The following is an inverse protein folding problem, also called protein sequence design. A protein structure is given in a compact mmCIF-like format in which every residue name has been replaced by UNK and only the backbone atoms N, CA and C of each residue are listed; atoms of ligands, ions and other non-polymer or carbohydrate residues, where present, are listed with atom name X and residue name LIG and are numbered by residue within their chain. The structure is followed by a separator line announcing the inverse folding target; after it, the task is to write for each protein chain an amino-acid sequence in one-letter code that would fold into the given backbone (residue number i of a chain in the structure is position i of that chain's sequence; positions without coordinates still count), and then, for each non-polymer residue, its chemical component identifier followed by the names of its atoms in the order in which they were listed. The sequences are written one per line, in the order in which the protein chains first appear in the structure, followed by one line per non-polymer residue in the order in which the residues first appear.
data_IF_567635940948
#
_entry.id   IF_567635940948
#
_cell.length_a   1.000
_cell.length_b   1.000
_cell.length_c   1.000
_cell.angle_alpha   90.00
_cell.angle_beta   90.00
_cell.angle_gamma   90.00
#
_symmetry.space_group_name_H-M   'P 1'
#
loop_
_entity.id
_entity.type
_entity.pdbx_description
1 polymer ?
#
# COMPACT_ATOMS: atom_id res chain seq x y z
N UNK A 1 -5.92 -9.99 4.74
CA UNK A 1 -5.30 -9.91 3.82
C UNK A 1 -6.40 -9.28 2.69
N UNK A 2 -6.88 -10.66 1.89
CA UNK A 2 -7.75 -9.87 0.94
C UNK A 2 -8.66 -8.90 0.97
N UNK A 3 -9.27 -8.79 2.32
CA UNK A 3 -10.25 -7.72 2.67
C UNK A 3 -9.41 -6.26 2.25
N UNK A 4 -8.24 -6.21 2.69
CA UNK A 4 -7.26 -4.40 2.78
C UNK A 4 -6.67 -4.51 1.21
N UNK A 5 -6.46 -5.66 0.63
CA UNK A 5 -6.49 -5.92 -0.73
C UNK A 5 -7.01 -5.85 -2.16
N UNK A 6 -7.92 -5.66 -2.04
CA UNK A 6 -9.39 -5.92 -2.84
C UNK A 6 -8.75 -5.97 -4.28
N UNK A 7 -8.25 -5.03 -4.62
CA UNK A 7 -7.62 -4.87 -5.77
C UNK A 7 -6.70 -6.28 -6.55
N UNK A 8 -6.17 -7.06 -5.73
CA UNK A 8 -6.07 -8.34 -6.05
C UNK A 8 -6.98 -8.92 -6.69
N UNK A 9 -8.07 -9.17 -6.32
CA UNK A 9 -9.08 -9.18 -6.98
C UNK A 9 -10.07 -8.76 -8.01
N UNK A 10 -10.25 -7.35 -7.88
CA UNK A 10 -10.90 -6.15 -8.44
C UNK A 10 -10.22 -5.35 -9.35
N UNK A 11 -8.70 -5.44 -9.73
CA UNK A 11 -8.05 -5.07 -10.25
C UNK A 11 -7.98 -3.13 -10.38
N UNK A 12 -8.87 -2.64 -9.40
CA UNK A 12 -8.97 -1.44 -9.00
C UNK A 12 -9.05 -1.42 -7.44
N UNK A 13 -8.67 0.15 -7.48
CA UNK A 13 -9.23 0.69 -5.46
C UNK A 13 -10.89 1.22 -5.68
N UNK A 14 -11.19 1.03 -4.35
CA UNK A 14 -12.61 1.52 -4.39
C UNK A 14 -12.13 3.40 -4.27
N UNK A 15 -13.27 3.76 -4.79
CA UNK A 15 -13.39 5.65 -5.09
C UNK A 15 -13.14 6.06 -4.21
N UNK A 16 -14.40 5.33 -2.58
CA UNK A 16 -14.31 6.43 -1.53
C UNK A 16 -13.01 6.13 -0.85
N UNK A 17 -11.63 5.11 -1.53
CA UNK A 17 -10.55 5.52 -0.55
C UNK A 17 -9.66 6.27 -1.39
N UNK A 18 -9.33 6.40 -2.80
CA UNK A 18 -8.94 6.85 -3.74
C UNK A 18 -9.76 7.81 -4.21
N UNK A 19 -9.47 9.06 -3.70
CA UNK A 19 -10.84 10.33 -4.17
C UNK A 19 -10.06 10.79 -5.40
N UNK A 20 -10.92 11.23 -6.33
CA UNK A 20 -10.07 12.36 -7.74
C UNK A 20 -9.33 13.20 -7.38
N UNK A 21 -9.58 13.97 -6.75
CA UNK A 21 -8.89 14.90 -6.00
C UNK A 21 -7.80 14.85 -5.24
N UNK A 22 -6.59 14.48 -5.98
CA UNK A 22 -5.17 14.36 -5.79
C UNK A 22 -5.11 15.64 -4.42
N UNK A 23 -3.76 14.75 -3.51
CA UNK A 23 -3.30 15.37 -2.60
C UNK A 23 -2.22 16.25 -3.11
N UNK A 24 -1.84 17.44 -2.04
CA UNK A 24 -1.21 18.41 -2.97
C UNK A 24 0.51 17.42 -3.09
N UNK A 25 0.82 16.96 -2.40
CA UNK A 25 2.26 15.78 -1.91
C UNK A 25 2.00 14.78 -2.34
N UNK A 26 1.04 14.61 -3.59
CA UNK A 26 0.69 13.13 -4.28
C UNK A 26 2.23 13.80 -5.75
N UNK A 27 2.44 14.57 -6.58
CA UNK A 27 3.13 15.13 -7.60
C UNK A 27 5.01 15.03 -7.02
N UNK A 28 4.85 15.48 -5.47
CA UNK A 28 6.23 15.80 -5.19
C UNK A 28 6.77 14.20 -4.62
N UNK A 29 5.80 13.55 -4.04
CA UNK A 29 6.33 12.12 -3.61
C UNK A 29 5.96 10.85 -4.83
N UNK A 30 5.39 11.19 -5.97
CA UNK A 30 4.99 9.72 -6.63
C UNK A 30 6.14 9.88 -7.97
N UNK A 31 6.88 11.02 -8.00
CA UNK A 31 8.26 10.85 -8.97
C UNK A 31 9.41 10.09 -8.57
N UNK A 32 9.27 9.25 -7.38
CA UNK A 32 10.17 8.97 -6.34
C UNK A 32 9.97 6.96 -6.45
N UNK A 33 8.44 6.94 -6.72
CA UNK A 33 7.78 5.74 -6.97
C UNK A 33 8.76 4.69 -7.57
N UNK A 34 8.85 4.95 -8.83
CA UNK A 34 10.16 4.07 -9.55
C UNK A 34 11.16 3.85 -8.76
N UNK A 35 11.09 4.23 -7.49
CA UNK A 35 13.07 4.00 -6.87
C UNK A 35 12.95 3.01 -5.93
N UNK A 36 13.96 2.43 -5.80
CA UNK A 36 14.19 1.22 -4.87
C UNK A 36 14.25 2.08 -3.88
N UNK A 37 13.34 2.71 -2.49
CA UNK A 37 13.39 3.29 -1.69
C UNK A 37 12.49 3.06 -0.52
N UNK A 38 12.46 3.75 0.64
CA UNK A 38 11.49 3.98 1.34
C UNK A 38 11.36 5.20 1.75
N UNK A 39 9.91 5.12 1.51
CA UNK A 39 9.47 7.03 1.84
C UNK A 39 8.46 6.89 2.84
N UNK A 40 9.07 7.95 3.91
CA UNK A 40 8.30 7.95 5.08
C UNK A 40 7.64 9.22 5.08
N UNK A 41 6.18 8.79 4.84
CA UNK A 41 4.94 10.05 4.95
C UNK A 41 4.70 10.46 6.65
N UNK A 42 4.65 11.71 6.95
CA UNK A 42 4.51 12.13 8.31
C UNK A 42 3.75 12.53 8.75
N UNK A 43 3.28 12.94 9.85
CA UNK A 43 2.24 13.92 10.12
C UNK A 43 0.81 13.72 11.00
N UNK A 44 0.12 14.74 11.22
CA UNK A 44 -0.90 14.57 12.37
C UNK A 44 -2.06 13.63 11.46
N UNK A 45 -2.61 12.80 12.38
CA UNK A 45 -4.21 11.97 12.86
C UNK A 45 -4.85 13.07 11.11
N UNK A 46 -5.62 12.16 10.42
CA UNK A 46 -6.39 13.09 9.77
C UNK A 46 -6.26 13.59 8.82
N UNK A 47 -4.65 13.92 8.55
CA UNK A 47 -4.49 15.16 7.20
C UNK A 47 -4.31 14.13 6.11
N UNK A 48 -4.76 12.98 5.91
CA UNK A 48 -4.97 12.44 4.54
C UNK A 48 -3.97 11.31 3.91
N UNK A 49 -3.22 10.89 5.15
CA UNK A 49 -2.34 9.98 4.70
C UNK A 49 -2.69 8.65 3.67
N UNK A 50 -3.27 7.90 4.63
CA UNK A 50 -4.43 7.19 4.11
C UNK A 50 -4.32 7.13 2.94
N UNK A 51 -5.37 8.45 2.54
CA UNK A 51 -6.48 8.93 1.08
C UNK A 51 -4.62 8.95 0.51
N UNK A 52 -3.60 9.24 0.53
CA UNK A 52 -2.80 9.75 -0.17
C UNK A 52 -1.88 8.09 -0.86
N UNK A 53 -2.00 7.38 0.44
CA UNK A 53 -1.56 5.78 -0.06
C UNK A 53 -2.40 5.30 -1.61
N UNK A 54 -4.13 5.10 -0.87
CA UNK A 54 -4.68 4.66 -1.80
C UNK A 54 -4.46 5.13 -3.38
N UNK A 55 -4.45 6.59 -3.03
CA UNK A 55 -4.39 7.36 -4.52
C UNK A 55 -3.03 6.57 -5.28
N UNK A 56 -2.01 6.23 -4.96
CA UNK A 56 -0.69 5.80 -5.22
C UNK A 56 -0.88 4.53 -5.77
N UNK A 57 -1.39 3.71 -5.16
CA UNK A 57 -2.39 2.27 -5.12
C UNK A 57 -2.42 2.45 -6.49
N UNK A 58 -4.03 3.49 -6.54
CA UNK A 58 -4.41 3.75 -7.63
C UNK A 58 -3.80 3.80 -9.09
N UNK A 59 -2.90 4.84 -8.69
CA UNK A 59 -1.93 5.46 -9.70
C UNK A 59 -0.91 4.20 -10.47
N UNK A 60 -0.66 3.22 -9.60
CA UNK A 60 0.49 1.73 -9.70
C UNK A 60 -0.46 1.48 -10.66
N UNK A 61 -1.59 0.40 -10.50
CA UNK A 61 -2.47 -0.29 -10.79
C UNK A 61 -2.96 0.11 -12.40
N UNK A 62 -3.00 1.86 -12.54
CA UNK A 62 -3.08 2.35 -13.66
C UNK A 62 -2.16 2.54 -14.46
N UNK A 63 -1.17 2.38 -14.14
CA UNK A 63 0.18 2.89 -14.85
C UNK A 63 0.67 1.04 -15.27
N UNK A 64 -0.21 -0.03 -15.09
CA UNK A 64 0.43 -1.29 -15.39
C UNK A 64 1.02 -2.27 -14.65
N UNK A 65 1.08 -1.65 -13.41
CA UNK A 65 1.49 -2.95 -12.07
C UNK A 65 0.44 -3.81 -12.07
N UNK A 66 0.60 -5.36 -11.72
CA UNK A 66 -0.11 -6.28 -11.16
C UNK A 66 -0.34 -6.00 -10.12
N UNK A 67 -1.61 -6.07 -9.48
CA UNK A 67 -2.32 -5.34 -8.43
C UNK A 67 -1.71 -6.57 -7.60
N UNK A 68 -1.55 -7.66 -7.71
CA UNK A 68 -0.48 -8.56 -6.82
C UNK A 68 0.54 -8.21 -6.10
N UNK A 69 1.66 -7.50 -6.99
CA UNK A 69 2.43 -6.76 -6.42
C UNK A 69 2.28 -5.90 -5.63
N UNK A 70 1.14 -5.07 -5.45
CA UNK A 70 0.93 -4.36 -4.50
C UNK A 70 0.30 -4.75 -3.20
N UNK A 71 0.95 -4.89 -1.89
CA UNK A 71 0.80 -4.95 -0.44
C UNK A 71 0.22 -3.95 0.54
N UNK A 72 -0.49 -3.58 0.59
CA UNK A 72 -1.26 -2.62 1.81
C UNK A 72 -1.95 -3.44 3.35
N UNK A 73 -0.61 -2.76 3.95
CA UNK A 73 -1.07 -3.36 5.62
C UNK A 73 -1.25 -1.93 6.42
N UNK A 74 -1.98 -1.98 7.59
CA UNK A 74 -2.13 -1.37 8.41
C UNK A 74 -2.09 -1.89 9.45
N UNK A 75 -1.72 -1.17 10.88
CA UNK A 75 -1.12 -1.62 11.98
C UNK A 75 -2.42 -1.30 13.09
N UNK A 76 -3.43 -0.37 12.57
CA UNK A 76 -4.10 0.11 13.25
C UNK A 76 -5.29 -1.37 13.77
N UNK A 77 -5.86 -2.16 12.41
CA UNK A 77 -6.33 -2.93 12.47
C UNK A 77 -5.96 -4.39 12.79
N UNK A 78 -4.89 -4.02 12.91
CA UNK A 78 -4.14 -6.03 13.77
C UNK A 78 -4.23 -5.22 14.87
N UNK A 79 -4.88 -6.18 16.07
CA UNK A 79 -4.82 -6.06 17.35
C UNK A 79 -3.09 -6.48 17.43
N UNK A 80 -2.12 -5.28 17.87
CA UNK A 80 -0.59 -5.27 17.69
C UNK A 80 0.00 -6.08 18.78
N UNK A 81 -0.24 -7.15 19.18
CA UNK A 81 -0.18 -8.00 20.05
C UNK A 81 0.70 -9.14 20.28
N UNK A 82 1.64 -9.22 18.88
CA UNK A 82 2.26 -9.64 17.78
C UNK A 82 3.32 -9.32 17.49
N UNK A 83 4.57 -9.91 18.18
CA UNK A 83 5.91 -9.27 17.68
C UNK A 83 6.27 -9.73 15.88
N UNK A 84 5.35 -10.72 15.68
CA UNK A 84 6.13 -11.45 14.49
C UNK A 84 5.35 -10.68 13.45
N UNK A 85 3.80 -10.53 13.33
CA UNK A 85 2.60 -10.09 13.12
C UNK A 85 3.53 -9.90 10.80
N UNK A 86 4.46 -8.88 11.20
CA UNK A 86 4.83 -8.52 9.58
C UNK A 86 5.13 -9.87 8.93
N UNK A 87 6.21 -10.21 9.52
CA UNK A 87 6.89 -11.66 9.21
C UNK A 87 5.92 -12.76 8.72
N UNK A 88 4.51 -12.68 9.08
CA UNK A 88 3.12 -13.40 9.12
C UNK A 88 2.40 -13.12 7.63
N UNK A 89 2.54 -12.28 7.90
CA UNK A 89 1.98 -10.88 6.45
C UNK A 89 2.74 -11.05 5.21
N UNK A 90 4.05 -11.07 5.55
CA UNK A 90 4.79 -10.98 4.74
C UNK A 90 5.01 -12.77 3.92
N UNK A 91 5.47 -13.29 4.81
CA UNK A 91 5.17 -14.88 4.52
C UNK A 91 3.69 -15.52 3.64
N UNK A 92 2.42 -15.03 3.94
CA UNK A 92 1.74 -14.96 3.78
C UNK A 92 1.45 -14.43 2.06
N UNK A 93 1.77 -13.42 1.84
CA UNK A 93 1.52 -12.51 1.00
C UNK A 93 2.71 -13.33 -0.43
N UNK A 94 3.96 -13.98 0.15
CA UNK A 94 4.55 -14.86 -0.71
C UNK A 94 3.94 -15.53 -1.25
N UNK A 95 3.48 -16.42 -0.42
CA UNK A 95 2.19 -17.90 -0.81
C UNK A 95 1.76 -17.26 -1.80
N UNK A 96 0.92 -16.24 -2.12
CA UNK A 96 -0.25 -15.62 -3.12
C UNK A 96 0.33 -14.68 -4.32
N UNK A 97 1.76 -14.09 -4.03
CA UNK A 97 2.32 -13.01 -5.17
C UNK A 97 3.97 -14.01 -5.88
N UNK A 98 3.47 -15.08 -6.33
CA UNK A 98 5.05 -16.19 -6.82
C UNK A 98 5.90 -15.30 -7.82
N UNK A 99 5.33 -14.82 -8.26
CA UNK A 99 6.57 -13.41 -8.58
C UNK A 99 7.15 -12.31 -8.04
N UNK A 100 7.05 -12.45 -6.64
CA UNK A 100 7.70 -11.43 -5.88
C UNK A 100 9.45 -11.79 -5.82
N UNK A 101 10.18 -12.93 -6.18
CA UNK A 101 11.48 -12.35 -6.36
C UNK A 101 12.19 -11.97 -7.98
N UNK A 102 11.60 -11.49 -8.66
CA UNK A 102 11.13 -11.12 -9.99
C UNK A 102 10.47 -9.93 -10.63
N UNK A 103 9.88 -9.27 -9.79
CA UNK A 103 9.18 -8.35 -10.59
C UNK A 103 9.40 -6.94 -9.18
N UNK A 104 9.44 -5.84 -9.70
CA UNK A 104 9.05 -4.86 -8.11
C UNK A 104 7.42 -4.72 -7.49
N UNK A 105 7.55 -5.04 -6.34
CA UNK A 105 6.74 -4.42 -5.32
C UNK A 105 6.61 -3.65 -4.56
N UNK A 106 5.71 -2.97 -4.55
CA UNK A 106 5.05 -2.00 -3.82
C UNK A 106 4.53 -2.06 -2.51
N UNK A 107 5.42 -2.03 -1.14
CA UNK A 107 4.63 -1.98 -0.25
C UNK A 107 4.16 -1.08 0.91
N UNK A 108 2.69 -1.00 0.96
CA UNK A 108 2.31 0.43 1.58
C UNK A 108 1.63 -0.28 3.08
N UNK A 109 2.73 0.66 4.24
CA UNK A 109 2.49 0.30 5.94
C UNK A 109 2.27 1.92 5.83
N UNK A 110 0.78 1.46 6.57
CA UNK A 110 -0.35 2.73 7.57
C UNK A 110 -0.03 2.12 8.73
N UNK A 111 -0.33 3.67 9.41
CA UNK A 111 -0.35 3.70 10.90
C UNK A 111 0.85 2.83 11.84
N UNK A 112 2.13 2.63 11.19
CA UNK A 112 2.78 1.85 11.67
C UNK A 112 3.72 2.16 13.43
N UNK A 113 3.54 3.40 13.87
CA UNK A 113 3.50 4.13 14.74
C UNK A 113 3.30 3.24 15.81
N UNK A 114 1.87 2.58 16.05
CA UNK A 114 1.24 2.28 16.63
C UNK A 114 1.68 0.36 17.12
#
# INVERSE_FOLDING_TARGET
MVQFNEWWKTGHVRKEYAKEMRRPLFNDIGKYLPDRQIIGITGLRRTGKTTLMYQFIEHLINSGVNPKNILYFSFDEVLATQSDIIDEVLENYQKVTPSWSSEQIYIFIDEVQY
#
